data_IF_352367369366
#
_entry.id   IF_352367369366
#
_cell.length_a   1.000
_cell.length_b   1.000
_cell.length_c   1.000
_cell.angle_alpha   90.00
_cell.angle_beta   90.00
_cell.angle_gamma   90.00
#
_symmetry.space_group_name_H-M   'P 1'
#
loop_
_entity.id
_entity.type
_entity.pdbx_description
1 polymer ?
#
# COMPACT_ATOMS: atom_id res chain seq x y z
N UNK A 1 -11.94 27.77 -14.59
CA UNK A 1 -12.12 27.84 -13.09
C UNK A 1 -10.50 27.20 -12.70
N UNK A 2 -9.49 27.73 -12.22
CA UNK A 2 -8.43 26.82 -11.68
C UNK A 2 -8.49 26.24 -10.99
N UNK A 3 -8.85 24.98 -10.30
CA UNK A 3 -8.59 24.19 -9.11
C UNK A 3 -7.41 24.75 -8.48
N UNK A 4 -7.33 25.70 -7.85
CA UNK A 4 -6.66 24.93 -6.63
C UNK A 4 -5.93 24.23 -5.95
N UNK A 5 -5.22 23.34 -6.49
CA UNK A 5 -4.32 22.48 -5.82
C UNK A 5 -3.72 22.92 -4.47
N UNK A 6 -4.72 22.08 -3.32
CA UNK A 6 -4.31 22.30 -1.99
C UNK A 6 -2.94 21.54 -1.10
N UNK A 7 -2.12 21.81 -1.47
CA UNK A 7 -0.62 21.40 -1.15
C UNK A 7 -0.75 20.98 0.66
N UNK A 8 -1.21 19.52 0.73
CA UNK A 8 -0.92 18.83 2.14
C UNK A 8 -0.38 18.70 2.78
N UNK A 9 0.37 19.61 3.88
CA UNK A 9 1.33 19.33 4.86
C UNK A 9 0.93 18.00 5.33
N UNK A 10 2.11 16.81 5.44
CA UNK A 10 1.74 15.29 5.29
C UNK A 10 1.87 15.17 6.81
N UNK A 11 2.74 16.07 7.64
CA UNK A 11 3.20 16.03 9.10
C UNK A 11 1.98 16.31 9.41
N UNK A 12 0.62 16.45 9.37
CA UNK A 12 -0.64 17.04 9.90
C UNK A 12 -1.08 16.23 9.66
N UNK A 13 -1.29 14.85 9.01
CA UNK A 13 -2.05 13.75 8.48
C UNK A 13 -2.26 12.94 9.68
N UNK A 14 -3.62 12.19 9.86
CA UNK A 14 -3.75 11.25 10.64
C UNK A 14 -3.72 10.09 10.23
N UNK A 15 -2.62 9.09 10.68
CA UNK A 15 -2.64 7.70 10.68
C UNK A 15 -3.38 6.95 11.28
N UNK A 16 -4.62 5.99 10.51
CA UNK A 16 -5.47 5.33 11.92
C UNK A 16 -6.18 4.02 11.26
N UNK A 17 -6.52 3.29 12.12
CA UNK A 17 -6.99 1.83 10.92
C UNK A 17 -8.42 2.31 10.20
N UNK A 18 -8.76 1.68 8.91
CA UNK A 18 -9.85 1.87 8.35
C UNK A 18 -11.28 1.72 8.99
N UNK A 19 -12.15 2.42 8.81
CA UNK A 19 -13.54 2.26 9.73
C UNK A 19 -14.32 1.93 8.23
N UNK A 20 -15.50 0.83 8.96
CA UNK A 20 -16.97 0.65 7.55
C UNK A 20 -17.14 1.60 6.88
N UNK A 21 -17.15 2.96 8.15
CA UNK A 21 -17.84 4.68 6.59
C UNK A 21 -16.63 4.82 5.98
N UNK A 22 -15.80 4.55 5.90
CA UNK A 22 -14.35 4.97 4.87
C UNK A 22 -14.58 3.83 3.71
N UNK A 23 -15.10 2.97 3.67
CA UNK A 23 -15.17 1.99 2.70
C UNK A 23 -15.29 2.52 1.13
N UNK A 24 -16.46 3.29 0.88
CA UNK A 24 -16.63 4.23 -0.38
C UNK A 24 -15.40 4.85 -0.58
N UNK A 25 -14.88 5.35 -0.02
CA UNK A 25 -13.78 6.46 -0.31
C UNK A 25 -12.96 5.72 -0.84
N UNK A 26 -12.29 4.84 -0.02
CA UNK A 26 -11.08 3.67 -0.31
C UNK A 26 -11.88 3.37 -1.89
N UNK A 27 -13.08 2.62 -1.80
CA UNK A 27 -12.98 2.33 -3.32
C UNK A 27 -12.78 3.40 -4.59
N UNK A 28 -13.37 4.49 -4.22
CA UNK A 28 -12.73 5.50 -4.83
C UNK A 28 -11.63 5.58 -5.16
N UNK A 29 -10.62 5.49 -4.48
CA UNK A 29 -9.41 5.27 -4.42
C UNK A 29 -8.77 4.29 -4.92
N UNK A 30 -9.05 3.19 -4.97
CA UNK A 30 -8.57 2.17 -5.35
C UNK A 30 -8.84 2.06 -6.64
N UNK A 31 -10.38 2.66 -7.56
CA UNK A 31 -10.52 2.70 -8.86
C UNK A 31 -9.32 3.51 -9.29
N UNK A 32 -9.39 4.72 -8.81
CA UNK A 32 -8.26 5.81 -9.35
C UNK A 32 -6.73 4.86 -9.82
N UNK A 33 -6.39 4.45 -8.52
CA UNK A 33 -5.41 3.71 -8.84
C UNK A 33 -5.52 2.74 -10.12
N UNK A 34 -6.13 1.85 -10.35
CA UNK A 34 -6.45 0.88 -11.12
C UNK A 34 -6.74 1.51 -12.46
N UNK A 35 -7.58 2.42 -12.46
CA UNK A 35 -7.59 3.47 -14.21
C UNK A 35 -6.30 4.06 -14.88
N UNK A 36 -5.74 4.74 -13.38
CA UNK A 36 -3.87 5.06 -13.69
C UNK A 36 -3.02 3.94 -14.24
N UNK A 37 -2.96 2.68 -13.53
CA UNK A 37 -2.30 1.66 -13.84
C UNK A 37 -2.39 1.22 -15.25
N UNK A 38 -3.90 1.26 -15.90
CA UNK A 38 -4.44 0.87 -17.18
C UNK A 38 -4.10 1.57 -18.14
N UNK A 39 -4.17 2.96 -17.79
CA UNK A 39 -3.22 4.18 -18.37
C UNK A 39 -1.86 3.99 -19.07
N UNK A 40 -0.95 3.32 -17.86
CA UNK A 40 0.19 3.35 -18.13
C UNK A 40 0.79 2.08 -18.72
N UNK A 41 -0.28 1.02 -18.89
CA UNK A 41 -0.02 -0.12 -19.84
C UNK A 41 -0.11 -1.24 -19.00
N UNK A 42 -0.15 -1.08 -17.43
CA UNK A 42 0.15 -2.02 -16.51
C UNK A 42 -1.13 -2.92 -16.35
N UNK A 43 -0.62 -4.48 -16.17
CA UNK A 43 -1.86 -5.40 -16.27
C UNK A 43 -1.94 -5.10 -14.44
N UNK A 44 -1.09 -5.09 -13.83
CA UNK A 44 -1.52 -4.85 -12.32
C UNK A 44 -3.23 -4.27 -11.73
N UNK A 45 -4.16 -5.13 -11.13
CA UNK A 45 -5.39 -5.15 -10.41
C UNK A 45 -6.14 -4.69 -11.56
N UNK A 46 -6.22 -5.56 -12.66
CA UNK A 46 -6.59 -5.42 -13.80
C UNK A 46 -7.81 -6.23 -14.43
N UNK A 47 -7.45 -6.81 -13.25
CA UNK A 47 -8.86 -8.76 -13.49
C UNK A 47 -9.86 -8.34 -11.77
N UNK A 48 -10.49 -7.39 -12.03
CA UNK A 48 -11.41 -7.34 -10.88
C UNK A 48 -10.80 -7.10 -9.18
N UNK A 49 -9.26 -7.36 -8.92
CA UNK A 49 -8.94 -7.04 -7.98
C UNK A 49 -8.22 -5.61 -8.30
N UNK A 50 -8.00 -4.56 -6.51
CA UNK A 50 -8.88 -5.24 -5.45
C UNK A 50 -10.27 -5.05 -5.40
N UNK A 51 -11.19 -5.65 -5.18
CA UNK A 51 -12.50 -5.09 -5.00
C UNK A 51 -13.13 -4.62 -3.65
N UNK A 52 -14.41 -4.09 -3.52
CA UNK A 52 -14.96 -3.62 -2.36
C UNK A 52 -14.70 -4.92 -1.11
N UNK A 53 -14.88 -6.31 -1.44
CA UNK A 53 -15.04 -7.29 -0.95
C UNK A 53 -13.41 -7.14 -0.08
N UNK A 54 -12.38 -7.32 -0.86
CA UNK A 54 -11.18 -7.27 -0.33
C UNK A 54 -10.90 -6.22 0.95
N UNK A 55 -11.48 -5.09 1.05
CA UNK A 55 -11.15 -4.08 1.38
C UNK A 55 -12.35 -4.12 2.78
N UNK A 56 -13.28 -4.66 2.67
CA UNK A 56 -14.04 -5.09 3.77
C UNK A 56 -13.39 -6.22 4.34
N UNK A 57 -12.70 -7.05 3.91
CA UNK A 57 -12.02 -7.86 5.04
C UNK A 57 -10.75 -7.50 4.93
N UNK A 58 -10.38 -6.39 4.66
CA UNK A 58 -9.21 -5.75 5.35
C UNK A 58 -9.58 -5.01 6.67
N UNK A 59 -10.78 -4.42 6.36
CA UNK A 59 -11.24 -3.68 7.68
C UNK A 59 -11.85 -4.66 8.90
N UNK A 60 -12.14 -5.72 8.59
CA UNK A 60 -13.38 -6.30 9.37
C UNK A 60 -12.40 -7.20 10.17
N UNK A 61 -10.45 -7.31 9.71
CA UNK A 61 -9.28 -7.97 10.37
C UNK A 61 -8.64 -6.93 10.87
N UNK A 62 -8.99 -6.04 10.74
CA UNK A 62 -8.09 -4.41 11.62
C UNK A 62 -6.87 -4.59 10.35
N UNK A 63 -6.54 -4.89 9.40
CA UNK A 63 -5.45 -4.40 8.44
C UNK A 63 -5.66 -3.70 7.80
N UNK A 64 -6.84 -2.99 7.35
CA UNK A 64 -7.19 -1.04 6.51
C UNK A 64 -6.83 -0.58 7.17
N UNK A 65 -5.69 0.04 6.68
CA UNK A 65 -4.97 1.52 7.43
C UNK A 65 -5.44 2.81 6.45
N UNK A 66 -5.28 3.82 6.84
CA UNK A 66 -5.79 5.48 6.05
C UNK A 66 -4.96 6.36 6.87
N UNK A 67 -4.66 7.46 5.78
CA UNK A 67 -3.91 8.34 5.87
C UNK A 67 -5.07 9.61 5.64
N UNK A 68 -5.31 10.15 7.02
CA UNK A 68 -7.07 11.24 6.34
C UNK A 68 -5.86 12.50 6.83
N UNK A 69 -7.04 13.79 6.60
CA UNK A 69 -6.69 15.32 6.62
C UNK A 69 -7.84 15.31 8.77
N UNK A 70 -7.65 16.09 8.98
CA UNK A 70 -7.87 16.48 10.12
C UNK A 70 -9.77 16.60 10.61
N UNK A 71 -10.12 16.89 8.86
CA UNK A 71 -11.72 16.90 8.70
C UNK A 71 -12.20 15.52 8.18
N UNK A 72 -11.10 14.56 8.29
CA UNK A 72 -11.53 12.96 7.75
C UNK A 72 -11.48 12.70 6.29
N UNK A 73 -10.98 13.71 5.35
CA UNK A 73 -10.96 12.89 4.33
C UNK A 73 -9.97 12.69 4.05
N UNK A 74 -10.01 10.76 3.61
CA UNK A 74 -9.53 9.88 3.55
C UNK A 74 -8.84 9.59 2.26
N UNK A 75 -7.31 10.05 1.84
CA UNK A 75 -6.57 10.78 1.23
C UNK A 75 -5.20 9.32 0.30
N UNK A 76 -5.19 8.56 1.47
CA UNK A 76 -4.24 7.35 1.29
C UNK A 76 -4.99 5.96 2.13
N UNK A 77 -5.07 5.01 1.53
CA UNK A 77 -5.16 3.45 1.88
C UNK A 77 -3.86 2.68 1.63
N UNK A 78 -3.91 1.56 2.41
CA UNK A 78 -3.10 0.32 2.80
C UNK A 78 -3.85 -0.18 3.24
N UNK A 79 -3.34 -2.04 3.12
CA UNK A 79 -3.46 -2.85 4.50
C UNK A 79 -2.12 -3.40 4.89
N UNK A 80 -2.07 -3.29 6.21
CA UNK A 80 -1.23 -3.16 7.11
C UNK A 80 -1.39 -4.63 7.39
N UNK A 81 -0.48 -5.50 7.04
CA UNK A 81 -0.49 -7.01 7.99
C UNK A 81 1.00 -8.02 8.62
N UNK A 82 0.26 -8.04 9.71
CA UNK A 82 1.25 -8.87 10.77
C UNK A 82 1.56 -10.59 10.88
N UNK A 83 0.08 -11.05 10.04
CA UNK A 83 0.03 -12.19 10.60
C UNK A 83 0.99 -13.44 9.35
N UNK A 84 1.95 -12.70 8.55
CA UNK A 84 2.03 -12.84 7.12
C UNK A 84 1.70 -13.18 6.03
N UNK A 85 2.29 -13.38 4.90
CA UNK A 85 1.65 -13.49 3.63
C UNK A 85 2.27 -14.96 3.12
N UNK A 86 1.02 -16.16 2.92
CA UNK A 86 1.61 -17.56 2.46
C UNK A 86 2.28 -17.54 1.48
N UNK A 87 2.03 -16.77 -0.06
CA UNK A 87 2.90 -16.92 -0.83
C UNK A 87 4.17 -16.16 -0.62
N UNK A 88 4.67 -15.87 0.46
CA UNK A 88 6.04 -15.19 0.82
C UNK A 88 7.08 -16.76 1.47
N UNK A 89 6.25 -17.47 1.78
CA UNK A 89 6.79 -19.19 2.32
C UNK A 89 7.58 -19.75 0.84
N UNK A 90 7.38 -19.41 -0.22
CA UNK A 90 7.82 -20.17 -1.53
C UNK A 90 8.49 -18.77 -2.34
N UNK A 91 9.39 -18.17 -1.66
CA UNK A 91 10.04 -17.05 -2.96
C UNK A 91 11.22 -18.02 -3.51
N UNK A 92 11.14 -17.61 -4.75
CA UNK A 92 12.22 -17.78 -5.47
C UNK A 92 13.15 -17.03 -5.26
N UNK A 93 14.37 -17.27 -4.27
CA UNK A 93 15.30 -15.73 -3.79
C UNK A 93 15.44 -16.32 -2.13
N UNK A 94 15.89 -15.49 -1.90
CA UNK A 94 15.80 -15.05 -0.05
C UNK A 94 15.91 -14.11 0.76
N UNK A 95 15.05 -14.60 2.03
CA UNK A 95 14.73 -12.54 2.67
C UNK A 95 16.13 -12.63 3.70
N UNK A 96 16.26 -11.15 3.71
CA UNK A 96 17.34 -10.97 4.21
C UNK A 96 17.63 -11.69 5.92
N UNK A 97 16.31 -11.98 6.20
CA UNK A 97 16.29 -12.36 7.65
C UNK A 97 14.91 -13.39 7.93
N UNK A 98 14.71 -14.41 9.05
CA UNK A 98 13.65 -14.59 9.38
C UNK A 98 12.62 -14.36 10.55
N UNK A 99 13.17 -12.97 10.84
CA UNK A 99 12.15 -12.37 11.97
C UNK A 99 10.70 -12.42 11.86
N UNK A 100 9.69 -11.86 12.35
CA UNK A 100 9.00 -11.30 12.24
C UNK A 100 8.16 -10.50 11.18
N UNK A 101 7.61 -10.06 10.54
CA UNK A 101 7.35 -8.99 9.78
C UNK A 101 6.04 -8.59 9.48
N UNK A 102 6.61 -6.90 8.83
CA UNK A 102 5.02 -6.33 8.32
C UNK A 102 5.03 -6.56 7.08
N UNK A 103 3.55 -6.56 6.25
CA UNK A 103 3.48 -6.62 4.77
C UNK A 103 2.84 -5.55 4.43
N UNK A 104 2.79 -4.26 3.79
CA UNK A 104 2.50 -4.07 3.02
C UNK A 104 1.20 -4.03 1.63
N UNK A 105 0.15 -4.71 1.64
CA UNK A 105 -0.80 -4.65 0.52
C UNK A 105 -1.50 -3.55 -0.45
N UNK A 106 -2.17 -3.40 -1.46
CA UNK A 106 -2.68 -2.28 -1.72
C UNK A 106 -2.89 -0.83 -1.50
N UNK A 107 -1.08 -0.50 -1.50
CA UNK A 107 -0.92 1.07 -1.27
C UNK A 107 -1.38 1.73 -2.21
N UNK A 108 -2.26 2.78 -1.96
CA UNK A 108 -2.87 3.98 -3.07
C UNK A 108 -3.51 5.04 -2.58
N UNK A 109 -3.08 6.13 -3.44
CA UNK A 109 -3.16 7.48 -3.20
C UNK A 109 -4.13 8.02 -3.45
N UNK A 110 -4.86 8.95 -3.27
CA UNK A 110 -6.24 9.66 -3.89
C UNK A 110 -5.79 10.79 -5.16
N UNK A 111 -5.78 10.41 -6.43
CA UNK A 111 -5.98 11.54 -7.37
C UNK A 111 -5.62 13.26 -6.86
N UNK A 112 -6.28 13.84 -6.06
CA UNK A 112 -6.00 14.55 -6.36
C UNK A 112 -4.97 15.55 -5.12
N UNK A 113 -4.03 14.76 -4.79
CA UNK A 113 -3.09 14.91 -3.85
C UNK A 113 -1.69 13.88 -4.13
N UNK A 114 -2.34 13.47 -5.49
CA UNK A 114 -0.31 12.83 -5.81
C UNK A 114 0.53 13.76 -6.06
N UNK A 115 1.84 13.49 -5.81
CA UNK A 115 3.29 13.64 -6.27
C UNK A 115 3.02 14.88 -4.90
N UNK A 116 2.52 14.84 -3.79
CA UNK A 116 2.52 15.07 -2.54
C UNK A 116 3.70 14.79 -1.15
N UNK A 117 3.78 13.52 -1.93
CA UNK A 117 4.80 12.47 -0.45
C UNK A 117 3.96 11.44 0.38
N UNK A 118 2.51 12.05 -0.17
CA UNK A 118 1.77 10.93 0.53
C UNK A 118 2.13 9.53 0.42
N UNK A 119 2.51 8.68 -0.39
CA UNK A 119 2.97 7.15 -0.11
C UNK A 119 3.97 7.60 0.79
N UNK A 120 4.83 8.18 0.53
CA UNK A 120 6.29 8.10 1.18
C UNK A 120 5.51 7.95 3.04
N UNK A 121 4.74 9.04 3.08
CA UNK A 121 4.42 9.25 4.48
C UNK A 121 3.78 7.90 4.86
N UNK A 122 2.70 7.28 4.29
CA UNK A 122 2.46 6.19 4.84
C UNK A 122 3.10 4.92 4.95
N UNK A 123 4.03 4.91 3.91
CA UNK A 123 5.19 4.00 4.72
C UNK A 123 5.83 4.23 5.46
N UNK A 124 6.35 5.70 5.95
CA UNK A 124 6.63 5.88 7.75
C UNK A 124 5.68 5.17 8.62
N UNK A 125 4.68 5.83 8.35
CA UNK A 125 3.75 5.28 9.52
C UNK A 125 3.79 3.73 9.60
N UNK A 126 3.49 3.23 8.41
CA UNK A 126 3.78 1.55 8.36
C UNK A 126 5.12 0.94 9.00
N UNK A 127 5.99 1.97 9.04
CA UNK A 127 7.32 1.81 9.41
C UNK A 127 7.54 1.84 11.54
N UNK A 128 6.81 3.21 11.47
CA UNK A 128 6.15 3.38 12.63
C UNK A 128 5.11 2.52 13.74
N UNK A 129 4.26 1.98 13.11
CA UNK A 129 3.12 0.97 13.82
C UNK A 129 3.90 -0.57 13.76
N UNK A 130 4.84 -0.76 12.79
CA UNK A 130 5.74 -1.87 13.19
C UNK A 130 6.32 -2.13 13.89
N UNK A 131 7.64 -0.85 14.18
CA UNK A 131 7.99 -0.96 15.64
C UNK A 131 7.45 -0.78 16.88
N UNK A 132 6.43 -0.03 16.60
CA UNK A 132 5.57 0.30 18.02
C UNK A 132 4.86 -1.25 18.35
N UNK A 133 4.96 -2.14 17.50
CA UNK A 133 4.73 -3.97 17.62
C UNK A 133 5.86 -4.88 17.83
N UNK A 134 6.82 -4.31 17.92
CA UNK A 134 7.89 -4.93 18.12
C UNK A 134 8.40 -6.02 16.52
N UNK A 135 8.33 -5.23 15.75
CA UNK A 135 8.36 -6.05 14.08
C UNK A 135 9.30 -4.51 13.53
N UNK A 136 10.86 -5.69 13.51
CA UNK A 136 11.79 -4.99 12.96
C UNK A 136 12.11 -5.24 11.86
N UNK A 137 11.17 -6.32 10.97
CA UNK A 137 11.24 -6.22 9.50
C UNK A 137 10.02 -6.01 8.80
N UNK A 138 10.25 -5.68 7.93
CA UNK A 138 9.54 -5.24 6.78
C UNK A 138 9.46 -5.38 4.92
N UNK A 139 8.41 -6.54 4.70
CA UNK A 139 8.09 -7.20 3.30
C UNK A 139 7.68 -7.09 2.67
N UNK A 140 7.89 -6.27 1.53
CA UNK A 140 6.41 -5.78 0.42
C UNK A 140 7.03 -6.68 -0.96
N UNK A 141 5.75 -7.12 -1.76
CA UNK A 141 6.14 -7.38 -3.51
C UNK A 141 5.20 -6.24 -3.83
N UNK A 142 6.02 -6.10 -5.60
CA UNK A 142 5.18 -5.18 -6.33
C UNK A 142 5.42 -6.25 -8.26
N UNK A 143 4.68 -5.74 -8.90
CA UNK A 143 4.95 -5.77 -10.33
C UNK A 143 6.22 -5.37 -10.64
N UNK A 144 6.98 -5.84 -11.65
CA UNK A 144 7.98 -5.16 -12.86
C UNK A 144 7.96 -3.95 -13.19
N UNK A 145 6.34 -4.09 -13.57
CA UNK A 145 6.09 -2.53 -14.18
C UNK A 145 5.91 -1.14 -13.28
N UNK A 146 5.41 -1.36 -11.77
CA UNK A 146 5.18 -0.82 -11.17
C UNK A 146 6.38 0.19 -10.84
N UNK A 147 6.61 1.21 -11.42
CA UNK A 147 7.93 2.18 -11.61
C UNK A 147 7.84 2.98 -10.42
N UNK A 148 6.50 3.40 -9.72
CA UNK A 148 6.09 4.30 -9.09
C UNK A 148 6.36 3.40 -7.23
N UNK A 149 6.09 2.16 -7.10
CA UNK A 149 6.40 1.84 -5.67
C UNK A 149 7.49 1.29 -6.07
N UNK A 150 8.45 0.64 -7.33
CA UNK A 150 10.20 0.50 -7.22
C UNK A 150 10.31 1.81 -6.81
N UNK A 151 10.32 2.94 -7.59
CA UNK A 151 10.79 4.10 -6.74
C UNK A 151 10.79 4.18 -5.29
N UNK A 152 9.45 4.11 -4.72
CA UNK A 152 9.30 4.45 -3.62
C UNK A 152 9.92 3.72 -2.25
N UNK A 153 9.95 2.15 -3.15
CA UNK A 153 10.96 1.14 -2.21
C UNK A 153 12.83 0.90 -2.40
N UNK A 154 13.10 1.78 -3.30
CA UNK A 154 14.83 2.69 -3.60
C UNK A 154 14.35 3.66 -2.55
N UNK A 155 13.82 4.26 -2.43
CA UNK A 155 14.04 5.43 -1.69
C UNK A 155 14.21 5.19 -0.21
N UNK A 156 13.41 3.95 0.01
CA UNK A 156 13.11 3.92 1.60
C UNK A 156 14.79 2.58 1.81
N UNK A 157 15.46 2.31 0.82
CA UNK A 157 16.21 1.10 1.16
C UNK A 157 15.97 -0.26 1.18
N UNK A 158 14.87 -0.78 0.18
CA UNK A 158 14.61 -1.92 0.62
C UNK A 158 15.73 -2.81 -0.64
N UNK A 159 15.68 -4.03 -0.24
CA UNK A 159 16.67 -4.84 -1.68
C UNK A 159 16.34 -5.28 -1.91
N UNK A 160 15.95 -5.97 -2.60
CA UNK A 160 15.38 -7.25 -3.68
C UNK A 160 16.02 -8.59 -3.33
N UNK A 161 15.08 -9.35 -2.73
CA UNK A 161 15.20 -10.83 -2.32
C UNK A 161 14.80 -11.95 -2.81
N UNK A 162 13.69 -11.55 -4.17
CA UNK A 162 13.78 -12.98 -5.32
C UNK A 162 12.52 -12.49 -5.62
N UNK A 163 11.47 -13.64 -6.26
CA UNK A 163 10.47 -13.33 -6.78
C UNK A 163 8.94 -14.36 -6.36
N UNK A 164 7.97 -13.77 -6.29
CA UNK A 164 6.80 -14.58 -5.29
C UNK A 164 5.70 -14.42 -6.34
N UNK A 165 5.03 -15.64 -6.73
CA UNK A 165 4.00 -15.94 -7.33
C UNK A 165 2.37 -15.63 -6.62
N UNK A 166 1.56 -15.26 -7.64
CA UNK A 166 -0.25 -15.30 -7.15
C UNK A 166 -0.45 -16.04 -8.47
N UNK A 167 -0.94 -17.04 -7.73
CA UNK A 167 -1.55 -18.25 -9.05
C UNK A 167 -1.00 -18.21 -10.11
N UNK A 168 0.09 -18.24 -10.10
CA UNK A 168 1.43 -18.01 -11.67
C UNK A 168 1.73 -16.38 -12.13
N UNK A 169 0.82 -15.57 -11.29
CA UNK A 169 1.19 -14.24 -11.74
C UNK A 169 2.91 -14.12 -10.84
N UNK A 170 3.91 -13.07 -11.46
CA UNK A 170 5.48 -12.78 -10.69
C UNK A 170 4.99 -11.92 -10.27
N UNK A 171 5.86 -11.75 -9.10
CA UNK A 171 5.86 -10.30 -8.51
C UNK A 171 7.43 -10.02 -7.92
N UNK A 172 8.05 -9.41 -8.00
CA UNK A 172 9.22 -8.67 -7.27
C UNK A 172 8.65 -8.34 -5.99
N UNK A 173 10.11 -9.49 -4.85
CA UNK A 173 9.93 -9.45 -3.38
C UNK A 173 11.37 -8.46 -3.02
N UNK A 174 10.56 -7.71 -1.65
CA UNK A 174 11.71 -6.82 -1.21
C UNK A 174 11.72 -6.91 0.32
#
# INVERSE_FOLDING_TARGET
MNATTTVLQTDSLLFRPALPDDLERICTIIRQAQAQMRLRGSRQWQNGYPAAAHITDDIDRGYGHVLCTHTGLVVAYGAVVFDGEPAYAEIDGTWLDQAPYVVLHRLAVAQEVKGQGIATEFMRRTMTLARERGTGSFRIDTNFDNRCMLRLLAKFGFVRCGEIHYAGDPRIAF
#
